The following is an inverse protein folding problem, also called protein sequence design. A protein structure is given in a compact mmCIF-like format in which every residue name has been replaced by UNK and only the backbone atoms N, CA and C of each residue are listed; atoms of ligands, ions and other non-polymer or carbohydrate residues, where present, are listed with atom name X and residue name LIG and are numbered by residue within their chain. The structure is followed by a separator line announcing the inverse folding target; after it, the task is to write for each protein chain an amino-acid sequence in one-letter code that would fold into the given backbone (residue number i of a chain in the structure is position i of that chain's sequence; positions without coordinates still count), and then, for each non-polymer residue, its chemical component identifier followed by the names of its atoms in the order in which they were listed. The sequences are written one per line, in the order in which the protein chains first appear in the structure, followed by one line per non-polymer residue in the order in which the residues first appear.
data_IF_940420436109
#
_entry.id   IF_940420436109
#
_cell.length_a   1.000
_cell.length_b   1.000
_cell.length_c   1.000
_cell.angle_alpha   90.00
_cell.angle_beta   90.00
_cell.angle_gamma   90.00
#
_symmetry.space_group_name_H-M   'P 1'
#
loop_
_entity.id
_entity.type
_entity.pdbx_description
1 polymer ?
#
# COMPACT_ATOMS: atom_id res chain seq x y z
N UNK A 1 14.12 13.46 3.41
CA UNK A 1 13.66 11.90 3.63
C UNK A 1 13.81 11.96 5.38
N UNK A 2 12.73 11.69 6.06
CA UNK A 2 12.88 11.97 7.38
C UNK A 2 12.82 10.47 8.13
N UNK A 3 13.87 10.09 8.77
CA UNK A 3 14.44 9.14 9.54
C UNK A 3 13.40 8.95 11.24
N UNK A 4 12.58 8.24 11.50
CA UNK A 4 12.41 7.89 13.23
C UNK A 4 13.05 7.01 13.57
N UNK A 5 13.69 7.09 14.87
CA UNK A 5 14.35 6.61 15.67
C UNK A 5 13.57 6.16 16.73
N UNK A 6 13.46 4.51 16.76
CA UNK A 6 12.74 3.83 18.18
C UNK A 6 13.83 3.82 19.04
N UNK A 7 14.12 4.36 20.49
CA UNK A 7 14.60 3.46 21.65
C UNK A 7 13.78 2.76 22.63
N UNK A 8 14.16 1.75 22.93
CA UNK A 8 13.68 0.39 23.61
C UNK A 8 13.05 0.85 24.49
N UNK A 9 13.89 1.70 25.68
CA UNK A 9 12.94 1.89 27.11
C UNK A 9 12.05 2.67 26.75
N UNK A 10 12.39 4.07 25.78
CA UNK A 10 11.51 5.00 25.88
C UNK A 10 9.90 4.42 24.86
N UNK A 11 9.97 3.33 24.17
CA UNK A 11 8.99 2.80 23.79
C UNK A 11 8.19 2.01 24.33
N UNK A 12 9.15 1.44 25.56
CA UNK A 12 8.38 0.30 26.83
C UNK A 12 7.70 1.57 27.47
N UNK A 13 8.55 2.45 28.04
CA UNK A 13 7.50 3.28 28.88
C UNK A 13 6.36 3.96 28.39
N UNK A 14 6.37 4.49 26.52
CA UNK A 14 5.46 4.72 26.27
C UNK A 14 3.86 3.82 26.26
N UNK A 15 4.26 2.95 25.75
CA UNK A 15 3.46 1.56 25.38
C UNK A 15 2.83 1.29 26.44
N UNK A 16 2.84 1.43 27.66
CA UNK A 16 2.48 1.13 29.13
C UNK A 16 1.87 2.33 30.20
N UNK A 17 2.25 3.22 29.37
CA UNK A 17 1.58 4.64 29.64
C UNK A 17 0.44 4.81 29.40
N UNK A 18 -0.20 4.64 27.94
CA UNK A 18 -0.94 5.20 26.86
C UNK A 18 -1.14 4.06 25.99
N UNK A 19 -2.73 4.05 25.53
CA UNK A 19 -2.92 3.18 24.57
C UNK A 19 -1.93 3.17 23.41
N UNK A 20 -1.96 1.88 22.78
CA UNK A 20 -0.83 1.89 21.82
C UNK A 20 -1.33 2.42 20.43
N UNK A 21 -2.49 2.95 20.37
CA UNK A 21 -3.08 3.54 19.36
C UNK A 21 -2.94 5.10 19.39
N UNK A 22 -2.39 5.77 20.61
CA UNK A 22 -2.53 6.73 20.78
C UNK A 22 -0.83 7.12 20.76
N UNK A 23 0.10 6.68 21.59
CA UNK A 23 1.52 6.03 20.88
C UNK A 23 1.45 5.92 19.73
N UNK A 24 0.95 5.17 18.78
CA UNK A 24 1.23 5.32 17.44
C UNK A 24 1.24 6.29 16.47
N UNK A 25 -0.53 6.94 16.93
CA UNK A 25 -0.49 8.55 16.04
C UNK A 25 0.85 9.66 16.22
N UNK A 26 1.39 9.60 17.36
CA UNK A 26 2.75 10.18 17.81
C UNK A 26 3.49 9.89 16.80
N UNK A 27 3.78 8.75 16.46
CA UNK A 27 4.88 8.18 15.77
C UNK A 27 4.35 8.35 13.84
N UNK A 28 3.43 8.59 14.05
CA UNK A 28 2.74 8.70 12.44
C UNK A 28 2.67 7.42 11.70
N UNK A 29 2.52 5.95 12.67
CA UNK A 29 2.82 4.79 12.02
C UNK A 29 1.35 4.30 12.32
N UNK A 30 0.82 3.14 11.99
CA UNK A 30 0.14 2.04 12.32
C UNK A 30 0.00 1.33 13.69
N UNK A 31 -1.13 1.57 14.33
CA UNK A 31 -1.13 0.26 15.66
C UNK A 31 -0.36 -1.03 15.52
N UNK A 32 -0.51 -2.16 14.60
CA UNK A 32 0.15 -2.47 14.24
C UNK A 32 1.12 -2.45 13.51
N UNK A 33 1.91 -1.85 12.84
CA UNK A 33 3.55 -1.08 12.96
C UNK A 33 4.04 -0.59 13.93
N UNK A 34 3.13 -0.04 15.35
CA UNK A 34 3.84 0.03 16.37
C UNK A 34 4.41 -1.17 17.11
N UNK A 35 3.63 -2.32 17.24
CA UNK A 35 3.67 -4.35 17.77
C UNK A 35 4.08 -4.26 17.16
N UNK A 36 4.21 -4.18 15.80
CA UNK A 36 5.66 -4.84 15.25
C UNK A 36 7.22 -4.46 15.21
N UNK A 37 7.36 -3.15 16.07
CA UNK A 37 8.29 -2.68 16.02
C UNK A 37 8.03 -3.03 17.63
N UNK A 38 7.48 -3.29 18.55
CA UNK A 38 7.58 -3.32 19.53
C UNK A 38 8.45 -5.26 19.70
N UNK A 39 7.89 -5.84 19.13
CA UNK A 39 8.20 -7.31 18.88
C UNK A 39 9.70 -7.33 18.35
N UNK A 40 10.35 -6.41 17.34
CA UNK A 40 10.96 -6.81 17.15
C UNK A 40 12.51 -6.15 18.40
N UNK A 41 11.70 -5.41 19.06
CA UNK A 41 12.58 -4.79 20.27
C UNK A 41 12.79 -5.44 21.27
N UNK A 42 11.93 -6.72 21.37
CA UNK A 42 11.26 -7.73 22.45
C UNK A 42 11.06 -7.04 23.20
N UNK A 43 9.80 -6.04 23.40
CA UNK A 43 9.21 -5.11 24.15
C UNK A 43 7.65 -6.14 24.56
N UNK A 44 7.77 -6.40 25.99
CA UNK A 44 6.03 -6.47 26.22
C UNK A 44 5.31 -5.75 25.93
N UNK A 45 4.58 -6.13 25.22
CA UNK A 45 3.23 -5.19 25.04
C UNK A 45 1.81 -5.47 25.88
N UNK A 46 1.18 -4.74 26.12
CA UNK A 46 0.00 -4.94 27.08
C UNK A 46 -1.26 -5.66 26.24
N UNK A 47 -1.36 -6.88 26.85
CA UNK A 47 -2.26 -7.89 26.65
C UNK A 47 -4.08 -7.21 26.08
N UNK A 48 -5.06 -7.96 25.50
CA UNK A 48 -5.82 -7.25 24.96
C UNK A 48 -7.01 -7.52 25.98
N UNK A 49 -7.36 -6.12 26.27
CA UNK A 49 -8.21 -5.96 27.59
C UNK A 49 -7.55 -5.08 28.90
N UNK A 50 -6.34 -5.10 28.73
CA UNK A 50 -5.38 -4.38 29.78
C UNK A 50 -5.92 -2.84 29.86
N UNK A 51 -5.81 -2.20 28.97
CA UNK A 51 -6.64 -0.71 28.99
C UNK A 51 -7.83 -0.72 29.50
N UNK A 52 -8.81 -1.66 29.11
CA UNK A 52 -10.33 -1.85 29.73
C UNK A 52 -10.38 -1.75 31.38
N UNK A 53 -9.01 -2.42 31.57
CA UNK A 53 -8.98 -3.22 33.01
C UNK A 53 -8.65 -1.42 34.11
N UNK A 54 -7.67 -0.47 32.74
CA UNK A 54 -7.39 0.80 33.77
C UNK A 54 -7.67 1.51 33.43
N UNK A 55 -8.88 1.11 32.69
CA UNK A 55 -9.86 2.73 32.75
C UNK A 55 -11.17 2.08 33.89
N UNK A 56 -10.93 0.65 33.93
CA UNK A 56 -12.25 0.59 35.14
C UNK A 56 -11.37 0.22 36.93
N UNK A 57 -10.32 1.27 36.51
CA UNK A 57 -9.66 1.63 37.67
C UNK A 57 -9.03 0.76 38.42
N UNK A 58 -8.79 -0.51 38.09
CA UNK A 58 -7.71 -1.48 37.92
C UNK A 58 -6.17 -1.21 38.02
N UNK A 59 -5.19 -1.72 38.88
CA UNK A 59 -3.75 -1.70 38.43
C UNK A 59 -3.37 -2.79 38.51
N UNK A 60 -3.38 -3.18 37.00
CA UNK A 60 -2.54 -4.50 36.37
C UNK A 60 -1.25 -4.27 36.82
N UNK A 61 -0.57 -5.51 36.84
CA UNK A 61 0.95 -5.66 36.69
C UNK A 61 1.57 -5.44 35.39
N UNK A 62 2.81 -4.58 35.84
CA UNK A 62 3.18 -4.17 34.69
C UNK A 62 4.80 -5.37 34.61
N UNK A 63 5.10 -6.03 33.64
CA UNK A 63 6.04 -6.58 33.54
C UNK A 63 6.86 -6.08 33.25
N UNK A 64 8.62 -6.19 34.32
CA UNK A 64 9.92 -5.53 33.70
C UNK A 64 10.10 -5.44 32.69
N UNK A 65 10.71 -4.59 31.91
CA UNK A 65 11.56 -5.02 30.64
C UNK A 65 12.70 -5.89 30.65
N UNK A 66 12.41 -7.19 30.21
CA UNK A 66 13.43 -7.64 29.92
C UNK A 66 14.40 -7.37 29.32
N UNK A 67 15.70 -8.09 29.72
CA UNK A 67 17.16 -8.13 29.04
C UNK A 67 16.89 -8.93 27.62
N UNK A 68 17.29 -8.32 26.36
CA UNK A 68 17.24 -8.15 25.11
C UNK A 68 18.61 -8.43 24.98
N UNK A 69 19.14 -9.67 23.64
CA UNK A 69 19.72 -9.92 22.99
C UNK A 69 19.50 -9.27 21.86
N UNK A 70 18.99 -8.84 21.44
CA UNK A 70 18.11 -7.78 20.44
C UNK A 70 18.96 -5.98 20.23
N UNK A 71 18.49 -5.52 18.92
CA UNK A 71 18.87 -4.11 19.09
C UNK A 71 17.92 -3.24 20.16
N UNK A 72 19.03 -2.35 20.87
CA UNK A 72 18.22 -1.45 21.62
C UNK A 72 17.56 -0.15 20.61
N UNK A 73 17.92 0.14 19.52
CA UNK A 73 17.32 1.04 18.97
C UNK A 73 16.96 0.58 17.07
N UNK A 74 16.17 0.92 16.78
CA UNK A 74 15.60 0.70 15.42
C UNK A 74 15.10 2.19 15.18
N UNK A 75 15.93 2.53 13.50
CA UNK A 75 15.87 3.06 12.66
C UNK A 75 14.81 3.46 11.44
N UNK A 76 13.60 3.56 11.40
CA UNK A 76 12.55 3.36 9.99
C UNK A 76 12.58 4.60 9.32
N UNK A 77 13.32 4.05 7.94
CA UNK A 77 12.72 5.29 7.11
C UNK A 77 11.03 5.13 7.08
N UNK A 78 10.58 6.55 7.20
CA UNK A 78 9.27 6.96 7.08
C UNK A 78 8.81 7.15 5.18
N UNK A 79 9.01 5.59 4.79
CA UNK A 79 8.16 5.35 3.56
C UNK A 79 7.11 5.88 3.80
N UNK A 80 6.49 6.97 3.35
CA UNK A 80 4.95 7.82 3.17
C UNK A 80 4.20 7.27 2.11
N UNK A 81 4.12 5.43 2.28
CA UNK A 81 3.15 4.87 1.62
C UNK A 81 1.61 4.90 2.86
N UNK A 82 1.20 6.25 2.80
CA UNK A 82 -0.26 6.09 3.32
C UNK A 82 -0.69 5.78 2.00
N UNK A 83 -1.25 4.93 1.80
CA UNK A 83 -2.30 4.01 0.59
C UNK A 83 -3.30 4.49 0.32
N UNK A 84 -4.10 5.09 1.54
CA UNK A 84 -5.85 4.99 1.71
C UNK A 84 -5.94 6.76 2.74
N UNK A 85 -4.81 6.53 3.18
CA UNK A 85 -5.36 8.13 4.15
C UNK A 85 -5.07 9.45 3.32
N UNK A 86 -4.80 9.60 2.23
CA UNK A 86 -4.18 10.95 1.53
C UNK A 86 -4.94 11.09 0.55
N UNK A 87 -6.24 10.68 0.38
CA UNK A 87 -7.23 10.75 -0.64
C UNK A 87 -8.52 10.85 -0.27
N UNK A 88 -8.81 11.31 1.39
CA UNK A 88 -9.98 11.29 1.43
C UNK A 88 -9.99 13.36 2.30
N UNK A 89 -8.94 13.70 1.96
CA UNK A 89 -8.75 15.11 2.61
C UNK A 89 -8.22 16.06 1.10
N UNK A 90 -8.21 15.76 0.06
CA UNK A 90 -7.65 16.62 -1.04
C UNK A 90 -8.93 17.15 -1.24
N UNK A 91 -9.15 18.33 -1.26
CA UNK A 91 -10.81 18.95 -1.42
C UNK A 91 -10.49 18.88 -3.34
N UNK A 92 -11.55 18.41 -3.68
CA UNK A 92 -11.60 17.62 -4.73
C UNK A 92 -11.34 19.44 -6.13
N UNK A 93 -11.17 20.40 -5.39
CA UNK A 93 -10.74 21.66 -6.47
C UNK A 93 -9.38 21.36 -6.26
N UNK A 94 -8.02 20.50 -5.36
CA UNK A 94 -7.13 20.55 -5.68
C UNK A 94 -6.20 19.59 -6.66
N UNK A 95 -7.64 18.51 -7.02
CA UNK A 95 -7.57 17.63 -8.16
C UNK A 95 -6.71 18.28 -9.82
N UNK A 96 -5.21 18.23 -9.93
CA UNK A 96 -4.93 18.26 -11.16
C UNK A 96 -4.10 19.56 -10.95
N UNK A 97 -4.00 20.21 -9.81
CA UNK A 97 -3.36 21.39 -9.70
C UNK A 97 -1.89 21.85 -10.23
N UNK A 98 -0.96 21.04 -10.48
CA UNK A 98 -0.16 20.64 -11.02
C UNK A 98 0.17 20.90 -12.48
N UNK A 99 -1.07 21.17 -13.00
CA UNK A 99 -1.37 21.67 -14.26
C UNK A 99 -2.13 22.41 -14.80
N UNK A 100 -2.10 23.14 -15.78
CA UNK A 100 -2.68 24.80 -16.62
C UNK A 100 -4.27 24.16 -16.31
N UNK A 101 -4.66 25.43 -16.37
CA UNK A 101 -6.07 25.48 -16.67
C UNK A 101 -6.71 24.78 -17.40
N UNK A 102 -6.10 25.36 -18.65
CA UNK A 102 -6.72 24.95 -19.75
C UNK A 102 -6.04 23.29 -20.10
N UNK A 103 -5.46 22.61 -19.60
CA UNK A 103 -5.26 21.16 -19.65
C UNK A 103 -5.90 20.60 -19.01
N UNK A 104 -6.00 21.07 -17.51
CA UNK A 104 -6.81 20.33 -16.65
C UNK A 104 -8.46 20.12 -16.65
N UNK A 105 -8.62 21.18 -17.49
CA UNK A 105 -10.27 21.01 -17.73
C UNK A 105 -9.97 20.35 -18.85
N UNK A 106 -9.45 20.21 -19.80
CA UNK A 106 -9.19 18.90 -20.85
C UNK A 106 -9.28 17.41 -20.57
N UNK A 107 -8.35 17.50 -19.41
CA UNK A 107 -8.37 15.78 -18.44
C UNK A 107 -9.84 16.02 -18.05
N UNK A 108 -10.27 16.80 -17.26
CA UNK A 108 -11.76 16.41 -16.61
C UNK A 108 -12.77 15.90 -17.54
N UNK A 109 -12.94 17.11 -18.69
CA UNK A 109 -13.75 16.70 -19.68
C UNK A 109 -13.17 15.59 -20.84
N UNK A 110 -12.45 15.14 -20.35
CA UNK A 110 -12.03 13.40 -21.41
C UNK A 110 -12.33 12.51 -20.25
N UNK A 111 -12.06 12.95 -18.91
CA UNK A 111 -12.33 11.65 -18.13
C UNK A 111 -13.70 11.37 -17.88
N UNK A 112 -14.80 12.77 -17.89
CA UNK A 112 -15.92 12.47 -17.92
C UNK A 112 -16.82 11.56 -18.79
N UNK A 113 -15.69 11.96 -20.02
CA UNK A 113 -16.60 11.02 -21.25
C UNK A 113 -16.16 9.52 -21.48
N UNK A 114 -15.02 9.34 -20.27
CA UNK A 114 -14.75 7.72 -20.82
C UNK A 114 -15.66 6.71 -20.45
N UNK A 115 -16.22 6.17 -21.00
CA UNK A 115 -17.13 5.41 -20.82
C UNK A 115 -16.26 3.95 -20.90
N UNK A 116 -16.81 2.61 -19.92
CA UNK A 116 -16.09 1.32 -19.93
C UNK A 116 -17.16 0.45 -21.42
N UNK A 117 -16.62 0.20 -21.71
CA UNK A 117 -17.71 -0.96 -22.64
C UNK A 117 -18.13 -2.20 -22.17
N UNK A 118 -19.01 -2.56 -22.53
CA UNK A 118 -19.79 -3.39 -22.14
C UNK A 118 -19.13 -5.40 -22.61
N UNK A 119 -18.80 -5.17 -24.30
CA UNK A 119 -18.16 -6.13 -24.62
C UNK A 119 -16.31 -5.90 -24.47
N UNK A 120 -16.00 -7.17 -24.55
CA UNK A 120 -14.44 -7.72 -25.04
C UNK A 120 -13.60 -7.49 -26.25
N UNK A 121 -14.85 -6.70 -27.34
CA UNK A 121 -14.38 -6.91 -28.55
C UNK A 121 -12.90 -5.95 -29.31
N UNK A 122 -13.13 -4.52 -28.28
CA UNK A 122 -11.55 -3.94 -28.29
C UNK A 122 -10.60 -4.03 -27.34
N UNK A 123 -9.85 -4.37 -27.21
CA UNK A 123 -8.92 -4.42 -26.32
C UNK A 123 -7.56 -4.59 -26.24
N UNK A 124 -7.16 -3.59 -25.51
CA UNK A 124 -5.64 -2.86 -25.53
C UNK A 124 -4.44 -4.18 -25.46
N UNK A 125 -3.54 -4.23 -26.08
CA UNK A 125 -2.88 -5.09 -26.50
C UNK A 125 -2.29 -5.82 -25.09
N UNK A 126 -1.88 -4.90 -24.12
CA UNK A 126 -1.36 -6.21 -23.22
C UNK A 126 -2.16 -6.52 -22.85
N UNK A 127 -3.59 -6.12 -22.87
CA UNK A 127 -5.09 -6.48 -21.69
C UNK A 127 -5.15 -8.32 -22.63
N UNK A 128 -4.42 -8.10 -24.16
CA UNK A 128 -4.72 -9.26 -24.90
C UNK A 128 -3.95 -10.33 -24.45
N UNK A 129 -2.38 -9.60 -24.44
CA UNK A 129 -1.45 -10.57 -23.81
C UNK A 129 -1.57 -11.12 -22.58
N UNK A 130 -1.96 -10.43 -21.55
CA UNK A 130 -2.85 -11.00 -20.24
C UNK A 130 -3.75 -11.87 -20.55
N UNK A 131 -4.67 -12.00 -21.20
CA UNK A 131 -5.33 -12.86 -21.42
C UNK A 131 -4.90 -14.47 -22.39
N UNK A 132 -4.24 -13.85 -23.00
CA UNK A 132 -3.42 -14.99 -23.87
C UNK A 132 -2.68 -15.84 -23.11
N UNK A 133 -1.75 -15.16 -22.31
CA UNK A 133 -1.02 -15.51 -21.79
C UNK A 133 -1.42 -16.88 -20.52
N UNK A 134 -2.83 -16.62 -19.84
CA UNK A 134 -3.26 -17.08 -19.22
C UNK A 134 -4.33 -18.29 -19.56
N UNK A 135 -4.52 -17.93 -21.05
CA UNK A 135 -6.03 -19.06 -21.87
C UNK A 135 -4.79 -20.12 -22.18
N UNK A 136 -3.58 -19.75 -22.25
CA UNK A 136 -2.42 -20.63 -23.26
C UNK A 136 -1.78 -21.72 -22.34
N UNK A 137 -1.92 -23.09 -23.37
CA UNK A 137 -1.32 -24.29 -22.27
C UNK A 137 -0.04 -24.16 -22.86
N UNK A 138 0.39 -24.05 -24.12
CA UNK A 138 1.84 -24.61 -24.57
C UNK A 138 2.68 -23.43 -24.55
N UNK A 139 3.54 -23.33 -23.81
CA UNK A 139 4.95 -22.22 -23.47
C UNK A 139 5.14 -21.41 -24.84
N UNK A 140 4.97 -21.98 -25.37
CA UNK A 140 5.71 -21.09 -27.08
C UNK A 140 4.64 -20.32 -27.73
N UNK A 141 3.39 -20.51 -27.04
CA UNK A 141 2.40 -19.28 -27.73
C UNK A 141 2.07 -18.12 -26.58
N UNK A 142 2.65 -18.30 -25.61
CA UNK A 142 2.56 -17.57 -24.23
C UNK A 142 3.18 -16.21 -24.71
N UNK A 143 3.19 -15.01 -24.43
CA UNK A 143 3.40 -13.77 -24.54
C UNK A 143 4.48 -13.78 -23.17
N UNK A 144 5.36 -13.24 -23.16
CA UNK A 144 6.39 -12.52 -22.61
C UNK A 144 6.30 -12.23 -20.92
N UNK A 145 7.08 -12.48 -19.82
CA UNK A 145 6.08 -11.89 -19.15
C UNK A 145 6.25 -10.31 -18.45
N UNK A 146 7.19 -9.52 -19.52
CA UNK A 146 6.89 -8.31 -19.36
C UNK A 146 5.71 -7.71 -19.65
N UNK A 147 4.71 -8.22 -20.69
CA UNK A 147 3.67 -8.24 -21.17
C UNK A 147 2.47 -8.52 -20.41
N UNK A 148 2.98 -9.13 -19.20
CA UNK A 148 1.87 -9.82 -18.86
C UNK A 148 1.37 -8.84 -16.89
N UNK A 149 0.08 -8.57 -17.01
CA UNK A 149 -0.52 -8.20 -16.07
C UNK A 149 -1.12 -9.01 -15.21
N UNK A 150 -0.01 -9.24 -13.83
CA UNK A 150 -0.70 -9.90 -12.78
C UNK A 150 -2.02 -9.53 -11.61
N UNK A 151 -3.34 -9.93 -12.06
CA UNK A 151 -4.30 -9.44 -11.27
C UNK A 151 -4.72 -10.37 -10.42
N UNK A 152 -4.81 -9.81 -9.08
CA UNK A 152 -5.13 -10.72 -7.88
C UNK A 152 -6.78 -10.50 -7.72
N UNK A 153 -7.46 -10.95 -8.67
CA UNK A 153 -9.03 -10.95 -8.70
C UNK A 153 -10.10 -12.58 -8.75
N UNK A 154 -11.14 -12.67 -8.80
CA UNK A 154 -11.57 -13.96 -8.58
C UNK A 154 -12.15 -13.88 -10.04
N UNK A 155 -12.15 -15.24 -10.84
CA UNK A 155 -12.42 -15.97 -11.92
C UNK A 155 -13.63 -14.85 -12.44
N UNK A 156 -14.89 -14.51 -11.96
CA UNK A 156 -15.82 -14.42 -11.92
C UNK A 156 -15.82 -12.21 -12.56
N UNK A 157 -14.82 -12.36 -11.81
CA UNK A 157 -14.49 -10.87 -11.90
C UNK A 157 -13.67 -10.58 -12.96
N UNK A 158 -12.70 -11.17 -14.08
CA UNK A 158 -11.66 -11.14 -14.88
C UNK A 158 -12.34 -10.42 -15.92
N UNK A 159 -13.15 -10.65 -16.82
CA UNK A 159 -14.43 -10.21 -17.90
C UNK A 159 -14.14 -8.28 -17.76
N UNK A 160 -14.69 -8.42 -16.50
CA UNK A 160 -14.99 -6.65 -16.21
C UNK A 160 -13.40 -5.72 -15.50
N UNK A 161 -12.44 -6.93 -15.01
CA UNK A 161 -11.11 -6.10 -15.15
C UNK A 161 -10.37 -5.90 -16.12
N UNK A 162 -10.32 -6.58 -17.32
CA UNK A 162 -10.15 -6.31 -18.32
C UNK A 162 -10.54 -5.53 -19.59
N UNK A 163 -12.12 -5.28 -19.56
CA UNK A 163 -12.77 -3.99 -20.08
C UNK A 163 -11.99 -3.05 -19.38
N UNK A 164 -12.09 -2.88 -17.98
CA UNK A 164 -11.65 -1.49 -16.85
C UNK A 164 -10.34 -1.49 -17.62
N UNK A 165 -9.35 -2.23 -17.31
CA UNK A 165 -8.30 -1.80 -17.21
C UNK A 165 -7.60 -1.36 -19.24
N UNK A 166 -8.36 -1.97 -20.03
CA UNK A 166 -8.70 -1.69 -21.34
C UNK A 166 -8.71 -0.38 -21.69
N UNK A 167 -9.69 0.13 -20.83
CA UNK A 167 -10.28 1.61 -21.28
C UNK A 167 -9.08 2.59 -20.63
N UNK A 168 -8.72 2.71 -19.38
CA UNK A 168 -7.93 2.67 -18.67
C UNK A 168 -6.99 2.99 -19.40
N UNK A 169 -5.95 1.91 -19.93
CA UNK A 169 -4.90 2.40 -20.68
C UNK A 169 -4.95 3.08 -22.15
N UNK A 170 -6.56 2.73 -22.72
CA UNK A 170 -6.77 3.65 -24.11
C UNK A 170 -6.86 5.22 -23.58
N UNK A 171 -7.34 5.80 -22.25
CA UNK A 171 -7.77 6.62 -21.73
C UNK A 171 -6.11 7.54 -21.70
N UNK A 172 -5.12 6.57 -21.13
CA UNK A 172 -4.09 7.29 -21.01
C UNK A 172 -3.19 7.13 -22.14
N UNK A 173 -3.66 6.69 -22.75
CA UNK A 173 -2.54 6.74 -24.71
C UNK A 173 -3.08 8.31 -25.42
N UNK A 174 -4.76 8.18 -24.90
CA UNK A 174 -5.36 9.38 -25.55
C UNK A 174 -4.37 10.31 -25.18
N UNK A 175 -4.64 10.44 -23.60
CA UNK A 175 -3.67 11.99 -23.10
C UNK A 175 -2.41 11.85 -23.10
N UNK A 176 -1.52 11.59 -23.99
CA UNK A 176 -0.32 11.50 -25.08
C UNK A 176 0.90 10.27 -23.84
N UNK A 177 0.36 9.81 -22.77
CA UNK A 177 1.51 8.99 -21.83
C UNK A 177 1.57 7.43 -22.52
N UNK A 178 2.13 7.18 -22.30
CA UNK A 178 2.66 5.47 -22.36
C UNK A 178 2.47 4.38 -21.48
N UNK A 179 2.08 3.50 -21.45
CA UNK A 179 1.51 2.18 -20.47
C UNK A 179 2.89 1.48 -21.14
N UNK A 180 3.64 0.90 -19.63
CA UNK A 180 4.71 -0.24 -20.01
C UNK A 180 4.66 -1.06 -18.40
N UNK A 181 4.53 -2.20 -18.95
CA UNK A 181 5.44 -2.85 -17.90
C UNK A 181 6.68 -3.20 -17.47
N UNK A 182 7.11 -2.84 -16.21
CA UNK A 182 8.44 -2.90 -15.85
C UNK A 182 8.43 -3.66 -14.89
N UNK A 183 9.57 -4.45 -15.34
CA UNK A 183 10.25 -5.95 -14.40
C UNK A 183 10.41 -5.39 -12.52
N UNK A 184 9.49 -6.14 -12.24
CA UNK A 184 10.36 -5.45 -10.50
C UNK A 184 11.36 -5.16 -10.71
N UNK A 185 11.85 -3.93 -10.25
CA UNK A 185 13.36 -3.80 -10.14
C UNK A 185 14.00 -4.90 -8.67
N UNK A 186 14.38 -5.78 -8.93
CA UNK A 186 15.12 -6.41 -8.02
C UNK A 186 16.24 -5.95 -7.08
N UNK A 187 14.94 -4.99 -6.00
CA UNK A 187 15.69 -4.61 -4.40
C UNK A 187 16.16 -6.09 -4.03
N UNK A 188 17.28 -6.37 -3.75
CA UNK A 188 17.91 -7.54 -3.64
C UNK A 188 17.11 -7.77 -2.31
N UNK A 189 16.13 -8.59 -1.96
CA UNK A 189 15.36 -8.90 -0.74
C UNK A 189 15.95 -10.44 -0.15
N UNK A 190 17.51 -10.22 1.00
CA UNK A 190 18.31 -11.65 1.67
C UNK A 190 18.55 -12.80 0.89
N UNK A 191 20.12 -12.51 0.83
CA UNK A 191 21.17 -12.97 1.10
C UNK A 191 21.13 -13.20 2.63
N UNK A 192 20.63 -14.65 2.96
CA UNK A 192 21.25 -14.79 4.40
C UNK A 192 22.55 -15.94 4.26
N UNK A 193 23.80 -15.44 5.02
CA UNK A 193 24.16 -16.67 4.98
C UNK A 193 23.80 -16.96 6.61
#
# INVERSE_FOLDING_TARGET
METRTYEREKLYKEVWVEPMTTVAKRYGISDVALRKHCKKLEIPTPPNGYWAKVQAGQKPKIPTLPKSKGPDKIVTRNSSMNHSSSLSGVKKTETLSFLPEDQRQAVKDYCASVAVPADLTYLHGLVKDTIQYFRSRKGTTKPTLNRVLYLGVSGDQRDRVHRVLSTLFKAVEHLGYSVDIKAPKAEHYYNYE
#
